data_IF_679866607183
#
_entry.id   IF_679866607183
#
_cell.length_a   1.000
_cell.length_b   1.000
_cell.length_c   1.000
_cell.angle_alpha   90.00
_cell.angle_beta   90.00
_cell.angle_gamma   90.00
#
_symmetry.space_group_name_H-M   'P 1'
#
loop_
_entity.id
_entity.type
_entity.pdbx_description
1 polymer ?
#
# COMPACT_ATOMS: atom_id res chain seq x y z
N UNK A 1 -35.81 30.30 27.48
CA UNK A 1 -35.92 29.13 26.64
C UNK A 1 -34.27 29.39 25.74
N UNK A 2 -33.25 28.73 26.03
CA UNK A 2 -32.27 28.65 25.29
C UNK A 2 -31.11 27.36 25.38
N UNK A 3 -31.41 26.28 25.10
CA UNK A 3 -31.12 25.70 25.41
C UNK A 3 -29.82 25.41 24.06
N UNK A 4 -28.44 25.59 24.57
CA UNK A 4 -27.24 25.63 23.92
C UNK A 4 -27.06 24.07 23.38
N UNK A 5 -27.22 23.78 22.08
CA UNK A 5 -26.96 22.26 21.72
C UNK A 5 -25.26 22.04 21.20
N UNK A 6 -24.58 21.67 21.98
CA UNK A 6 -23.02 21.82 21.58
C UNK A 6 -23.44 19.98 20.81
N UNK A 7 -23.57 20.13 19.80
CA UNK A 7 -23.31 19.14 18.86
C UNK A 7 -21.96 18.52 18.09
N UNK A 8 -21.29 17.27 19.07
CA UNK A 8 -20.54 17.30 18.68
C UNK A 8 -20.38 15.91 17.89
N UNK A 9 -19.74 16.65 16.75
CA UNK A 9 -19.39 15.83 15.94
C UNK A 9 -18.37 15.10 15.64
N UNK A 10 -18.63 14.04 16.03
CA UNK A 10 -17.99 13.07 16.00
C UNK A 10 -17.63 12.43 13.95
N UNK A 11 -16.79 13.37 14.01
CA UNK A 11 -16.27 13.24 12.50
C UNK A 11 -14.87 12.09 12.59
N UNK A 12 -15.59 10.88 12.09
CA UNK A 12 -14.74 10.05 11.86
C UNK A 12 -13.35 10.57 11.58
N UNK A 13 -12.40 10.21 11.96
CA UNK A 13 -10.96 10.49 11.33
C UNK A 13 -10.37 9.46 10.62
N UNK A 14 -10.31 9.92 9.50
CA UNK A 14 -9.51 8.63 8.42
C UNK A 14 -8.44 8.53 9.40
N UNK A 15 -8.20 7.28 9.43
CA UNK A 15 -6.65 6.89 9.26
C UNK A 15 -5.79 6.27 8.55
N UNK A 16 -5.08 6.89 8.19
CA UNK A 16 -3.53 6.60 6.78
C UNK A 16 -2.61 6.24 7.29
N UNK A 17 -2.29 5.11 6.73
CA UNK A 17 -1.13 4.32 7.30
C UNK A 17 -0.36 3.77 5.91
N UNK A 18 0.57 3.62 6.21
CA UNK A 18 1.75 2.80 5.32
C UNK A 18 1.94 1.29 5.55
N UNK A 19 2.65 0.45 5.06
CA UNK A 19 2.81 -0.75 4.79
C UNK A 19 3.81 -0.76 5.66
N UNK A 20 4.04 -1.73 7.07
CA UNK A 20 4.40 -1.43 8.16
C UNK A 20 5.99 -2.71 7.70
N UNK A 21 5.89 -3.68 7.24
CA UNK A 21 5.82 -4.91 7.01
C UNK A 21 6.26 -5.60 5.69
N UNK A 22 6.85 -6.43 4.88
CA UNK A 22 6.17 -7.38 4.09
C UNK A 22 5.78 -8.87 5.16
N UNK A 23 4.88 -9.37 4.86
CA UNK A 23 4.73 -10.71 5.19
C UNK A 23 5.02 -12.04 4.21
N UNK A 24 4.50 -11.97 2.96
CA UNK A 24 5.01 -12.80 2.23
C UNK A 24 5.58 -12.12 0.74
N UNK A 25 5.84 -12.64 -0.27
CA UNK A 25 5.99 -12.10 -1.72
C UNK A 25 6.34 -13.47 -2.19
N UNK A 26 5.61 -13.62 -3.49
CA UNK A 26 5.65 -14.18 -4.54
C UNK A 26 7.56 -14.24 -5.38
N UNK A 27 7.54 -13.34 -5.84
CA UNK A 27 9.53 -13.24 -6.56
C UNK A 27 9.56 -11.73 -6.39
N UNK A 28 11.07 -11.41 -6.43
CA UNK A 28 11.53 -10.01 -6.38
C UNK A 28 12.42 -9.85 -7.08
N UNK A 29 13.19 -8.54 -8.43
CA UNK A 29 13.69 -8.50 -8.86
C UNK A 29 15.27 -8.77 -8.31
N UNK A 30 15.22 -8.16 -7.24
CA UNK A 30 16.68 -8.42 -6.83
C UNK A 30 16.72 -7.99 -5.01
N UNK A 31 17.78 -8.19 -4.17
CA UNK A 31 17.31 -8.20 -2.87
C UNK A 31 17.56 -6.46 -2.11
N UNK A 32 18.10 -5.79 -3.04
CA UNK A 32 18.09 -4.01 -2.98
C UNK A 32 16.94 -3.71 -3.56
N UNK A 33 17.13 -2.70 -4.24
CA UNK A 33 16.65 -1.83 -4.94
C UNK A 33 15.42 -2.00 -5.61
N UNK A 34 14.76 -3.00 -5.94
CA UNK A 34 13.84 -3.71 -6.34
C UNK A 34 12.93 -4.38 -5.62
N UNK A 35 13.54 -4.67 -4.02
CA UNK A 35 13.27 -5.89 -3.38
C UNK A 35 12.12 -5.46 -2.61
N UNK A 36 10.79 -6.65 -2.32
CA UNK A 36 10.24 -6.69 -1.57
C UNK A 36 9.66 -5.39 -0.47
N UNK A 37 10.51 -5.38 0.37
CA UNK A 37 11.10 -4.38 0.92
C UNK A 37 10.82 -3.02 0.77
N UNK A 38 10.71 -2.53 -0.45
CA UNK A 38 10.75 -1.10 -1.04
C UNK A 38 8.93 -0.62 -0.94
N UNK A 39 8.26 -1.75 -0.59
CA UNK A 39 6.87 -1.28 0.09
C UNK A 39 6.68 -0.45 1.26
N UNK A 40 7.47 -0.64 2.00
CA UNK A 40 7.66 -0.70 3.74
C UNK A 40 7.61 0.71 3.59
N UNK A 41 6.94 1.32 4.66
CA UNK A 41 6.45 3.20 4.53
C UNK A 41 6.07 4.27 3.34
N UNK A 42 6.12 5.57 2.73
CA UNK A 42 5.91 6.05 2.22
C UNK A 42 6.32 5.78 0.65
N UNK A 43 5.45 5.80 -0.66
CA UNK A 43 6.30 5.55 -1.54
C UNK A 43 7.57 6.63 -2.24
N UNK A 44 8.93 6.01 -2.63
CA UNK A 44 9.59 6.38 -2.99
C UNK A 44 10.17 7.00 -4.51
N UNK A 45 9.02 6.51 -5.33
CA UNK A 45 9.14 6.58 -6.74
C UNK A 45 7.95 7.42 -6.73
N UNK A 46 6.73 7.45 -6.73
CA UNK A 46 5.66 8.24 -6.67
C UNK A 46 5.93 9.87 -5.89
N UNK A 47 5.60 11.00 -6.59
CA UNK A 47 5.02 11.42 -8.30
C UNK A 47 5.92 10.99 -9.12
N UNK A 48 6.74 10.09 -9.29
CA UNK A 48 7.62 10.08 -10.52
C UNK A 48 7.46 8.74 -10.91
N UNK A 49 7.42 8.81 -12.61
CA UNK A 49 7.27 7.41 -13.16
C UNK A 49 8.09 6.76 -14.24
N UNK A 50 8.60 5.81 -13.97
CA UNK A 50 9.85 4.99 -15.72
C UNK A 50 10.21 3.86 -14.28
N UNK A 51 11.80 3.12 -15.10
CA UNK A 51 12.00 2.25 -14.39
C UNK A 51 13.33 2.93 -12.87
N UNK A 52 12.17 3.36 -12.05
CA UNK A 52 13.24 3.80 -10.98
C UNK A 52 13.32 3.01 -9.86
N UNK A 53 14.39 2.88 -9.34
CA UNK A 53 14.96 2.30 -7.77
C UNK A 53 14.11 2.69 -6.37
N UNK A 54 13.35 1.93 -5.92
CA UNK A 54 12.21 2.30 -4.76
C UNK A 54 10.97 1.90 -4.67
N UNK A 55 10.41 0.94 -5.88
CA UNK A 55 9.38 -0.06 -5.83
C UNK A 55 9.25 -1.42 -6.10
N UNK A 56 8.72 -2.13 -5.63
CA UNK A 56 8.98 -3.27 -5.38
C UNK A 56 8.49 -4.17 -7.25
N UNK A 57 9.36 -4.95 -7.84
CA UNK A 57 9.18 -5.42 -9.20
C UNK A 57 9.55 -6.95 -8.64
N UNK A 58 8.50 -7.82 -9.60
CA UNK A 58 8.51 -8.97 -9.58
C UNK A 58 9.57 -9.73 -10.44
N UNK A 59 10.75 -10.70 -9.89
CA UNK A 59 11.53 -11.11 -10.72
C UNK A 59 11.76 -12.11 -11.55
N UNK A 60 9.93 -12.35 -11.72
CA UNK A 60 9.42 -13.69 -12.50
C UNK A 60 8.32 -12.83 -13.43
N UNK A 61 8.23 -13.39 -14.65
CA UNK A 61 7.24 -13.18 -15.62
C UNK A 61 6.44 -14.29 -15.60
N UNK A 62 5.95 -14.24 -14.17
CA UNK A 62 4.53 -15.48 -13.87
C UNK A 62 3.76 -14.44 -13.57
N UNK A 63 2.36 -15.52 -13.94
CA UNK A 63 0.77 -14.76 -13.79
C UNK A 63 0.17 -14.51 -12.55
N UNK A 64 0.85 -15.51 -11.37
CA UNK A 64 0.30 -15.72 -10.27
C UNK A 64 1.24 -14.60 -9.32
N UNK A 65 2.49 -13.25 -9.63
CA UNK A 65 2.83 -12.50 -8.57
C UNK A 65 1.93 -11.63 -7.50
N UNK A 66 2.19 -11.96 -6.38
CA UNK A 66 1.56 -11.07 -5.27
C UNK A 66 2.93 -10.65 -4.44
N UNK A 67 2.49 -9.40 -3.13
CA UNK A 67 3.01 -9.15 -2.50
C UNK A 67 2.06 -9.36 -1.08
N UNK A 68 2.36 -9.28 -0.16
CA UNK A 68 1.05 -9.07 0.96
C UNK A 68 1.81 -8.10 2.07
N UNK A 69 1.65 -7.49 2.24
CA UNK A 69 2.11 -6.28 3.81
C UNK A 69 1.01 -6.81 4.34
N UNK A 70 1.62 -6.13 5.48
CA UNK A 70 1.08 -5.96 7.08
C UNK A 70 1.28 -4.44 7.48
N UNK A 71 0.09 -3.71 7.68
CA UNK A 71 -0.15 -2.36 8.51
C UNK A 71 -0.24 -2.75 10.33
N UNK A 72 0.33 -1.54 10.65
CA UNK A 72 0.31 -1.02 12.32
C UNK A 72 -1.03 -1.49 13.22
N UNK A 73 -1.97 -1.06 12.14
CA UNK A 73 -3.31 -1.44 13.02
C UNK A 73 -4.36 -1.63 11.73
N UNK A 74 -4.97 -3.12 12.38
CA UNK A 74 -6.32 -3.27 11.71
C UNK A 74 -7.19 -2.40 11.30
N UNK A 75 -7.58 -2.42 10.25
CA UNK A 75 -8.86 -0.92 9.86
C UNK A 75 -9.70 -1.67 8.92
N UNK A 76 -10.75 -1.40 8.88
CA UNK A 76 -11.76 -1.94 7.78
C UNK A 76 -11.01 -0.72 6.60
N UNK A 77 -10.55 -1.19 5.63
CA UNK A 77 -9.72 -0.10 4.46
C UNK A 77 -11.28 0.81 3.77
N UNK A 78 -11.15 1.96 3.38
CA UNK A 78 -12.03 2.65 3.14
C UNK A 78 -11.56 3.21 1.83
N UNK A 79 -10.16 3.01 1.53
CA UNK A 79 -9.50 3.46 0.16
C UNK A 79 -8.11 2.58 0.54
N UNK A 80 -7.45 2.34 -0.69
CA UNK A 80 -6.52 1.65 -1.20
C UNK A 80 -5.98 2.38 -1.72
N UNK A 81 -4.13 2.97 -1.24
CA UNK A 81 -3.49 3.69 -2.67
C UNK A 81 -3.03 2.99 -3.48
N UNK A 82 -2.43 2.61 -4.17
CA UNK A 82 -1.70 1.73 -5.26
C UNK A 82 -0.52 2.46 -6.52
N UNK A 83 0.40 2.72 -6.57
CA UNK A 83 1.02 3.57 -7.38
C UNK A 83 1.95 2.29 -8.15
N UNK A 84 1.61 2.09 -9.38
CA UNK A 84 2.46 1.41 -10.17
C UNK A 84 2.65 2.44 -11.06
N UNK A 85 4.28 2.67 -10.66
CA UNK A 85 5.13 3.38 -11.65
C UNK A 85 6.34 3.40 -12.64
N UNK A 86 5.89 1.85 -12.99
CA UNK A 86 6.31 1.34 -14.34
C UNK A 86 5.22 0.25 -15.02
N UNK A 87 4.76 0.84 -16.47
CA UNK A 87 3.75 -0.68 -16.75
C UNK A 87 2.75 -0.68 -16.06
N UNK A 88 2.18 0.07 -15.68
CA UNK A 88 1.15 0.09 -15.10
C UNK A 88 -0.16 -0.36 -15.63
N UNK A 89 -1.42 -1.52 -14.70
CA UNK A 89 -1.83 -2.41 -14.98
C UNK A 89 -1.62 -3.62 -14.87
N UNK A 90 -0.52 -3.86 -14.29
CA UNK A 90 -0.23 -5.31 -13.58
C UNK A 90 -0.76 -6.07 -11.81
N UNK A 91 -1.56 -5.03 -11.34
CA UNK A 91 -2.33 -5.11 -10.08
C UNK A 91 -3.86 -5.76 -10.38
N UNK A 92 -4.30 -6.89 -10.43
CA UNK A 92 -5.52 -7.78 -11.44
C UNK A 92 -6.40 -7.96 -10.13
N UNK A 93 -5.71 -8.32 -8.61
CA UNK A 93 -6.63 -8.67 -7.58
C UNK A 93 -6.26 -7.75 -6.00
N UNK A 94 -6.88 -7.40 -5.61
CA UNK A 94 -6.81 -6.74 -4.14
C UNK A 94 -7.59 -7.17 -2.74
N UNK A 95 -6.90 -8.25 -1.62
CA UNK A 95 -7.74 -8.59 -1.21
C UNK A 95 -7.00 -8.33 0.45
N UNK A 96 -8.01 -8.16 1.38
CA UNK A 96 -6.94 -8.32 2.70
C UNK A 96 -8.23 -9.22 3.93
N UNK A 97 -7.48 -9.70 4.91
CA UNK A 97 -7.85 -10.92 5.94
C UNK A 97 -7.36 -10.29 7.17
N UNK A 98 -8.22 -11.11 8.03
CA UNK A 98 -8.10 -10.48 9.50
C UNK A 98 -7.64 -11.38 9.79
#
# INVERSE_FOLDING_TARGET
MTESNTATSHAWKRQEQWASCVLQFSSQYNDSTWSANQVIGPPKVYPRHGDIVGAWAQGNRAPDEFIIVGFERAVYPEQIDIYETYNPGAVIRVSARN
#
